data_IF_296430402836
#
_entry.id   IF_296430402836
#
_cell.length_a   1.000
_cell.length_b   1.000
_cell.length_c   1.000
_cell.angle_alpha   90.00
_cell.angle_beta   90.00
_cell.angle_gamma   90.00
#
_symmetry.space_group_name_H-M   'P 1'
#
loop_
_entity.id
_entity.type
_entity.pdbx_description
1 polymer ?
#
# COMPACT_ATOMS: atom_id res chain seq x y z
N UNK A 1 21.03 -8.95 -7.52
CA UNK A 1 20.54 -8.49 -6.28
C UNK A 1 18.80 -8.75 -6.11
N UNK A 2 17.89 -9.11 -5.57
CA UNK A 2 16.38 -8.97 -5.22
C UNK A 2 16.02 -7.77 -4.95
N UNK A 3 14.98 -6.93 -5.96
CA UNK A 3 14.36 -5.79 -4.94
C UNK A 3 13.17 -6.15 -6.15
N UNK A 4 12.22 -5.41 -4.93
CA UNK A 4 10.86 -4.60 -5.26
C UNK A 4 10.49 -3.63 -5.11
N UNK A 5 9.85 -2.95 -6.38
CA UNK A 5 8.87 -1.35 -6.03
C UNK A 5 8.02 -1.84 -5.40
N UNK A 6 7.67 -0.70 -4.59
CA UNK A 6 5.94 -0.30 -3.47
C UNK A 6 5.54 0.91 -4.13
N UNK A 7 4.37 1.11 -4.16
CA UNK A 7 3.52 2.46 -4.52
C UNK A 7 2.40 2.38 -3.58
N UNK A 8 2.03 3.52 -3.11
CA UNK A 8 0.62 3.85 -2.76
C UNK A 8 -0.29 3.98 -3.71
N UNK A 9 -1.66 3.97 -4.00
CA UNK A 9 -2.58 4.35 -4.59
C UNK A 9 -3.18 5.48 -4.76
N UNK A 10 -3.92 6.47 -5.92
CA UNK A 10 -3.87 7.63 -6.20
C UNK A 10 -5.02 8.24 -5.11
N UNK A 11 -5.09 9.55 -4.74
CA UNK A 11 -6.31 10.42 -3.77
C UNK A 11 -7.17 9.28 -4.19
N UNK A 12 -8.29 9.04 -2.81
CA UNK A 12 -9.22 8.96 -2.67
C UNK A 12 -10.06 10.01 -2.03
N UNK A 13 -11.58 9.62 -2.42
CA UNK A 13 -12.66 10.45 -1.56
C UNK A 13 -12.33 10.76 -0.21
N UNK A 14 -11.92 9.62 0.36
CA UNK A 14 -12.27 9.52 2.02
C UNK A 14 -10.49 10.32 2.60
N UNK A 15 -9.62 10.46 1.37
CA UNK A 15 -8.56 10.80 1.73
C UNK A 15 -8.68 12.61 1.45
N UNK A 16 -9.94 13.09 0.57
CA UNK A 16 -9.93 14.32 0.96
C UNK A 16 -11.03 14.47 1.98
N UNK A 17 -11.67 14.01 2.49
CA UNK A 17 -12.84 14.17 3.49
C UNK A 17 -11.72 13.43 5.38
N UNK A 18 -10.19 13.04 5.09
CA UNK A 18 -9.53 12.81 6.17
C UNK A 18 -10.14 11.75 6.88
N UNK A 19 -10.84 10.91 6.36
CA UNK A 19 -11.17 9.71 7.26
C UNK A 19 -9.97 8.75 6.83
N UNK A 20 -10.18 7.80 7.88
CA UNK A 20 -9.21 6.72 8.05
C UNK A 20 -10.32 5.53 7.06
N UNK A 21 -9.14 4.85 5.72
CA UNK A 21 -10.04 3.90 4.64
C UNK A 21 -9.18 2.87 4.99
N UNK A 22 -9.80 2.08 5.87
CA UNK A 22 -8.75 0.67 5.59
C UNK A 22 -9.31 -0.15 4.31
N UNK A 23 -10.03 -1.72 5.20
CA UNK A 23 -11.02 -2.52 3.78
C UNK A 23 -11.61 -2.21 3.34
N UNK A 24 -12.36 -0.60 3.45
CA UNK A 24 -13.65 -0.74 3.22
C UNK A 24 -12.98 0.00 1.48
N UNK A 25 -13.78 -0.44 0.49
CA UNK A 25 -13.64 0.08 -1.17
C UNK A 25 -14.17 1.33 -1.25
N UNK A 26 -12.94 2.52 -1.25
CA UNK A 26 -13.49 3.65 -2.02
C UNK A 26 -13.10 4.06 -3.30
N UNK A 27 -13.28 5.13 -4.10
CA UNK A 27 -12.91 4.65 -5.35
C UNK A 27 -11.88 5.92 -5.16
N UNK A 28 -11.03 6.36 -6.52
CA UNK A 28 -10.62 7.77 -6.64
C UNK A 28 -10.79 8.46 -6.75
N UNK A 29 -10.55 9.85 -6.73
CA UNK A 29 -10.49 10.93 -7.14
C UNK A 29 -10.31 11.24 -8.76
N UNK A 30 -11.07 12.25 -9.13
CA UNK A 30 -10.41 12.76 -10.37
C UNK A 30 -8.81 13.22 -10.45
N UNK A 31 -8.43 13.83 -9.38
CA UNK A 31 -7.09 13.86 -9.03
C UNK A 31 -6.15 12.91 -8.86
N UNK A 32 -6.86 11.36 -7.81
CA UNK A 32 -6.36 10.15 -8.18
C UNK A 32 -5.82 9.43 -8.95
N UNK A 33 -6.96 9.35 -10.28
CA UNK A 33 -6.37 8.89 -11.51
C UNK A 33 -5.28 9.51 -12.11
N UNK A 34 -5.65 10.79 -11.83
CA UNK A 34 -4.50 11.34 -12.95
C UNK A 34 -3.29 11.55 -11.98
N UNK A 35 -3.17 11.48 -10.74
CA UNK A 35 -1.83 11.12 -10.38
C UNK A 35 -1.41 9.16 -10.40
N UNK A 36 -1.94 9.01 -10.52
CA UNK A 36 -1.74 7.19 -11.36
C UNK A 36 -0.97 7.57 -12.71
N UNK A 37 -1.99 8.43 -13.70
CA UNK A 37 -0.76 8.65 -14.72
C UNK A 37 0.05 9.19 -15.19
N UNK A 38 -0.23 10.28 -14.07
CA UNK A 38 1.63 11.05 -13.93
C UNK A 38 2.71 9.59 -13.23
N UNK A 39 2.09 8.87 -12.19
CA UNK A 39 3.12 8.35 -11.55
C UNK A 39 3.46 6.54 -13.25
N UNK A 40 2.63 6.44 -14.03
CA UNK A 40 3.23 5.62 -14.91
C UNK A 40 4.12 6.48 -16.02
N UNK A 41 3.85 7.72 -16.51
CA UNK A 41 4.64 8.57 -17.30
C UNK A 41 5.88 8.84 -16.44
N UNK A 42 5.66 8.70 -15.32
CA UNK A 42 7.11 9.21 -14.35
C UNK A 42 7.84 7.73 -14.39
N UNK A 43 7.37 6.54 -14.21
CA UNK A 43 8.43 5.21 -14.29
C UNK A 43 8.98 5.06 -15.92
N UNK A 44 7.95 5.16 -16.57
CA UNK A 44 8.87 5.75 -17.88
C UNK A 44 9.69 6.45 -18.39
N UNK A 45 9.80 7.27 -17.63
CA UNK A 45 10.66 8.41 -17.93
C UNK A 45 11.96 8.44 -17.18
N UNK A 46 11.95 7.51 -16.03
CA UNK A 46 13.13 7.32 -15.44
C UNK A 46 13.89 5.61 -15.80
N UNK A 47 13.34 4.88 -16.29
CA UNK A 47 13.66 3.76 -16.76
C UNK A 47 13.59 3.06 -15.84
N UNK A 48 12.68 3.05 -15.15
CA UNK A 48 11.99 2.30 -14.10
C UNK A 48 11.56 0.61 -14.49
N UNK A 49 12.05 -0.27 -14.81
CA UNK A 49 11.78 -1.56 -14.61
C UNK A 49 11.20 -2.52 -13.72
N UNK A 50 10.16 -3.36 -14.23
CA UNK A 50 9.56 -4.47 -13.62
C UNK A 50 8.95 -5.50 -14.53
N UNK A 51 8.83 -7.13 -13.89
CA UNK A 51 7.98 -7.81 -14.99
C UNK A 51 6.84 -8.03 -14.67
N UNK A 52 6.32 -7.61 -13.81
CA UNK A 52 4.60 -7.83 -13.34
C UNK A 52 4.70 -7.07 -12.28
N UNK A 53 3.26 -6.09 -12.29
CA UNK A 53 2.79 -5.55 -11.26
C UNK A 53 1.69 -6.29 -10.32
N UNK A 54 1.82 -6.25 -9.07
CA UNK A 54 0.83 -6.93 -8.11
C UNK A 54 0.19 -5.97 -7.60
N UNK A 55 -1.41 -5.99 -7.39
CA UNK A 55 -2.03 -4.83 -6.92
C UNK A 55 -2.90 -5.54 -6.04
N UNK A 56 -3.30 -4.60 -4.76
CA UNK A 56 -4.35 -5.03 -3.74
C UNK A 56 -6.13 -4.79 -4.94
N UNK A 57 -6.79 -5.63 -4.18
CA UNK A 57 -8.27 -5.57 -5.11
C UNK A 57 -9.38 -4.66 -4.99
N UNK A 58 -8.75 -3.99 -4.05
CA UNK A 58 -10.04 -2.45 -3.77
C UNK A 58 -9.16 -1.41 -4.93
N UNK A 59 -10.73 -0.86 -5.28
CA UNK A 59 -10.91 -0.33 -6.27
C UNK A 59 -9.93 0.68 -6.43
N UNK A 60 -9.45 1.38 -5.07
CA UNK A 60 -8.29 2.43 -5.42
C UNK A 60 -7.26 1.99 -5.95
N UNK A 61 -6.53 0.82 -5.63
CA UNK A 61 -4.90 0.71 -5.90
C UNK A 61 -5.35 -0.39 -7.45
N UNK A 62 -6.14 -1.11 -7.72
CA UNK A 62 -6.41 -1.95 -9.01
C UNK A 62 -6.68 -0.59 -9.81
N UNK A 63 -7.22 0.25 -10.05
CA UNK A 63 -7.46 1.30 -10.63
C UNK A 63 -5.99 2.37 -11.00
N UNK A 64 -5.21 2.70 -9.70
CA UNK A 64 -3.77 3.21 -9.85
C UNK A 64 -2.99 2.18 -10.89
N UNK A 65 -3.38 0.85 -10.36
CA UNK A 65 -2.05 -0.26 -11.43
C UNK A 65 -2.65 -0.41 -12.69
N UNK A 66 -3.97 0.02 -12.80
CA UNK A 66 -4.59 -0.48 -14.19
C UNK A 66 -3.55 0.54 -14.72
N UNK A 67 -3.80 2.13 -14.62
CA UNK A 67 -3.40 3.12 -15.11
C UNK A 67 -1.84 3.03 -15.34
N UNK A 68 -1.17 2.83 -14.69
CA UNK A 68 0.35 2.10 -14.20
C UNK A 68 0.64 1.12 -15.95
N UNK A 69 -0.03 -0.21 -15.54
CA UNK A 69 -0.44 -1.32 -16.45
C UNK A 69 -0.02 -0.64 -17.73
N UNK A 70 -1.53 0.10 -18.48
CA UNK A 70 -1.73 0.58 -19.53
C UNK A 70 -0.47 1.61 -20.05
N UNK A 71 0.15 2.03 -19.70
CA UNK A 71 1.21 3.56 -20.04
C UNK A 71 2.38 2.79 -20.04
N UNK A 72 2.69 1.70 -19.35
CA UNK A 72 4.20 0.68 -18.80
C UNK A 72 4.18 -0.13 -19.84
N UNK A 73 2.95 -0.86 -20.60
CA UNK A 73 2.51 -2.29 -20.49
C UNK A 73 3.28 -3.35 -20.52
N UNK A 74 3.17 -3.11 -18.86
CA UNK A 74 3.40 -4.22 -18.30
C UNK A 74 1.82 -4.99 -17.53
N UNK A 75 2.27 -6.14 -17.29
CA UNK A 75 1.05 -7.14 -17.09
C UNK A 75 0.83 -6.87 -15.97
N UNK A 76 -0.39 -7.08 -15.26
CA UNK A 76 -0.82 -6.91 -13.56
C UNK A 76 -2.03 -8.19 -13.43
N UNK A 77 -1.44 -8.24 -12.14
CA UNK A 77 -2.34 -9.55 -11.21
C UNK A 77 -2.65 -8.98 -10.11
N UNK A 78 -3.52 -9.49 -10.00
CA UNK A 78 -4.39 -9.13 -8.32
C UNK A 78 -3.66 -10.39 -7.28
N UNK A 79 -3.25 -9.55 -5.90
CA UNK A 79 -2.64 -10.39 -5.03
C UNK A 79 -3.61 -9.84 -3.63
N UNK A 80 -4.37 -10.80 -3.17
CA UNK A 80 -5.75 -10.53 -1.96
C UNK A 80 -4.70 -10.15 -0.76
N UNK A 81 -3.49 -10.66 -0.85
CA UNK A 81 -2.78 -10.47 0.65
C UNK A 81 -2.11 -8.56 0.48
N UNK A 82 -2.18 -8.37 -0.36
CA UNK A 82 -2.16 -6.36 -0.47
C UNK A 82 -3.28 -5.25 -0.07
N UNK A 83 -4.28 -6.56 0.34
CA UNK A 83 -5.53 -5.61 0.60
C UNK A 83 -5.16 -4.95 2.19
N UNK A 84 -5.70 -3.30 2.09
CA UNK A 84 -5.32 -2.58 3.19
C UNK A 84 -5.95 -3.62 4.26
N UNK A 85 -4.67 -3.12 5.95
CA UNK A 85 -5.95 -3.30 6.90
C UNK A 85 -7.01 -3.02 7.17
N UNK A 86 -7.88 -4.23 7.61
CA UNK A 86 -9.26 -3.80 8.28
C UNK A 86 -9.25 -3.13 9.57
N UNK A 87 -9.73 -1.86 9.40
CA UNK A 87 -9.74 -0.67 10.97
C UNK A 87 -10.56 -1.34 11.89
N UNK A 88 -11.55 -2.21 11.60
CA UNK A 88 -12.36 -2.50 12.49
C UNK A 88 -13.48 -1.00 12.87
N UNK A 89 -13.90 -1.11 14.02
CA UNK A 89 -14.85 0.10 14.46
C UNK A 89 -14.08 1.68 14.30
N UNK A 90 -12.84 1.80 13.75
CA UNK A 90 -11.99 3.02 13.22
C UNK A 90 -12.29 3.56 11.73
N UNK A 91 -13.01 2.05 10.85
CA UNK A 91 -13.40 2.45 9.28
C UNK A 91 -14.18 3.96 9.56
N UNK A 92 -14.11 5.09 8.35
CA UNK A 92 -14.56 6.10 8.41
C UNK A 92 -14.58 6.91 9.01
N UNK A 93 -13.57 6.68 10.45
CA UNK A 93 -13.72 7.93 11.59
C UNK A 93 -12.30 8.78 11.04
N UNK A 94 -12.86 10.22 11.81
CA UNK A 94 -11.15 10.78 11.66
C UNK A 94 -9.86 10.23 11.55
N UNK A 95 -9.13 10.60 10.80
CA UNK A 95 -7.72 10.24 10.50
C UNK A 95 -6.84 10.24 11.88
N UNK A 96 -6.78 11.54 12.10
CA UNK A 96 -6.15 12.29 13.49
C UNK A 96 -6.98 11.92 14.65
N UNK A 97 -7.67 11.07 15.06
CA UNK A 97 -8.19 11.19 16.21
C UNK A 97 -7.52 10.41 17.37
N UNK A 98 -7.53 10.90 18.50
CA UNK A 98 -6.71 10.63 19.82
C UNK A 98 -6.55 9.06 19.95
N UNK A 99 -7.72 8.68 20.01
CA UNK A 99 -7.86 6.87 20.41
C UNK A 99 -7.85 5.91 19.27
N UNK A 100 -7.35 6.60 18.21
CA UNK A 100 -6.88 5.50 16.51
C UNK A 100 -5.27 6.07 16.67
N UNK A 101 -5.05 7.26 17.05
CA UNK A 101 -3.44 6.90 17.40
C UNK A 101 -2.55 6.38 18.11
N UNK A 102 -3.44 6.07 19.12
CA UNK A 102 -3.26 5.62 20.48
C UNK A 102 -3.41 4.27 20.28
N UNK A 103 -4.44 3.42 19.25
CA UNK A 103 -4.78 2.38 18.45
C UNK A 103 -3.48 1.41 17.47
N UNK A 104 -2.93 2.54 17.08
CA UNK A 104 -1.79 2.63 16.27
C UNK A 104 -0.57 1.81 16.94
N UNK A 105 -0.79 1.64 18.33
CA UNK A 105 0.86 1.47 18.86
C UNK A 105 0.08 -0.49 19.46
N UNK A 106 -0.84 -0.66 19.14
CA UNK A 106 -1.08 -1.69 20.27
C UNK A 106 -1.04 -2.56 18.61
N UNK A 107 -0.43 -3.80 18.93
CA UNK A 107 0.36 -5.00 17.54
C UNK A 107 -0.80 -6.46 17.72
N UNK A 108 -1.63 -6.49 18.71
CA UNK A 108 -2.27 -7.43 19.04
C UNK A 108 -4.00 -7.19 19.01
N UNK A 109 -4.32 -5.46 18.99
CA UNK A 109 -6.24 -5.67 18.88
C UNK A 109 -6.38 -5.60 17.32
N UNK A 110 -7.25 -6.28 17.68
CA UNK A 110 -8.11 -5.93 16.57
C UNK A 110 -9.18 -4.98 15.55
N UNK A 111 -9.10 -4.24 16.92
CA UNK A 111 -9.81 -2.65 16.52
C UNK A 111 -11.61 -3.20 16.63
N UNK A 112 -11.92 -4.22 16.96
CA UNK A 112 -13.31 -4.82 16.78
C UNK A 112 -13.94 -4.77 15.91
N UNK A 113 -13.67 -6.08 15.17
CA UNK A 113 -14.50 -6.65 14.05
C UNK A 113 -13.18 -6.73 12.93
N UNK A 114 -11.96 -5.59 12.96
CA UNK A 114 -10.70 -5.41 11.97
C UNK A 114 -9.91 -6.64 12.16
N UNK A 115 -8.53 -6.21 11.98
CA UNK A 115 -7.06 -6.94 12.02
C UNK A 115 -6.03 -6.43 12.83
N UNK A 116 -5.25 -7.31 13.54
CA UNK A 116 -4.28 -6.70 14.04
C UNK A 116 -2.78 -6.24 13.25
N UNK A 117 -1.97 -5.60 13.70
CA UNK A 117 -0.75 -5.65 13.41
C UNK A 117 0.16 -6.77 13.26
N UNK A 118 0.01 -7.93 13.93
CA UNK A 118 0.48 -9.11 13.59
C UNK A 118 -0.02 -10.14 12.81
N UNK A 119 -1.39 -10.04 12.11
CA UNK A 119 -2.08 -10.82 11.11
C UNK A 119 -1.78 -9.87 10.07
N UNK A 120 -1.36 -8.74 9.56
CA UNK A 120 -0.80 -8.13 8.69
C UNK A 120 0.32 -8.46 8.41
N UNK A 121 1.43 -8.00 9.39
CA UNK A 121 2.76 -8.46 9.21
C UNK A 121 3.08 -9.55 8.66
N UNK A 122 2.04 -10.96 9.12
CA UNK A 122 2.53 -12.11 8.43
C UNK A 122 2.21 -12.26 7.27
N UNK A 123 0.88 -11.51 6.55
CA UNK A 123 0.54 -11.70 5.14
C UNK A 123 1.26 -11.00 4.51
N UNK A 124 1.84 -9.66 4.82
CA UNK A 124 2.82 -8.99 4.24
C UNK A 124 3.94 -9.80 3.78
N UNK A 125 4.87 -10.25 4.97
CA UNK A 125 5.63 -10.57 5.27
C UNK A 125 6.01 -11.82 4.47
N UNK A 126 4.90 -12.40 4.22
CA UNK A 126 4.89 -13.96 3.38
C UNK A 126 4.94 -13.58 1.82
N UNK A 127 4.04 -12.51 1.72
CA UNK A 127 4.05 -12.25 0.21
C UNK A 127 5.96 -11.75 -0.03
N UNK A 128 6.55 -11.11 0.90
CA UNK A 128 7.50 -10.38 0.57
C UNK A 128 8.34 -11.49 0.41
N UNK A 129 8.83 -12.12 1.35
CA UNK A 129 9.33 -13.91 1.12
C UNK A 129 9.06 -14.28 -0.39
N UNK A 130 8.10 -14.43 -0.54
CA UNK A 130 7.86 -15.34 -2.09
C UNK A 130 8.44 -14.47 -3.08
N UNK A 131 7.81 -12.84 -3.38
CA UNK A 131 8.70 -12.23 -4.51
C UNK A 131 9.88 -11.87 -4.37
N UNK A 132 10.12 -12.08 -3.25
CA UNK A 132 11.99 -11.90 -2.98
C UNK A 132 12.78 -13.10 -3.14
N UNK A 133 12.07 -13.52 -3.26
CA UNK A 133 12.84 -15.48 -3.48
C UNK A 133 12.67 -15.97 -5.14
N UNK A 134 12.08 -14.93 -6.17
CA UNK A 134 11.94 -15.14 -7.31
C UNK A 134 13.13 -14.29 -8.29
N UNK A 135 13.13 -14.75 -9.28
CA UNK A 135 14.59 -13.72 -10.23
C UNK A 135 13.49 -12.56 -10.86
N UNK A 136 12.87 -12.28 -10.29
CA UNK A 136 11.32 -11.23 -11.52
C UNK A 136 11.29 -10.17 -10.36
N UNK A 137 11.46 -8.99 -10.79
CA UNK A 137 10.86 -8.13 -10.50
C UNK A 137 9.64 -7.60 -10.39
N UNK A 138 8.90 -6.90 -8.87
CA UNK A 138 8.09 -6.72 -8.71
C UNK A 138 7.32 -5.06 -8.76
N UNK A 139 6.34 -4.76 -9.09
CA UNK A 139 5.93 -3.49 -8.77
C UNK A 139 4.47 -3.89 -7.92
N UNK A 140 4.54 -3.55 -6.41
CA UNK A 140 3.33 -3.97 -5.89
C UNK A 140 2.65 -2.42 -6.05
N UNK A 141 1.24 -2.60 -5.99
CA UNK A 141 0.45 -0.96 -5.76
C UNK A 141 -0.47 -1.20 -4.83
N UNK A 142 -0.50 -0.52 -4.18
CA UNK A 142 -1.49 -0.81 -2.27
C UNK A 142 -1.44 0.08 -1.27
N UNK A 143 -1.35 0.21 -0.19
CA UNK A 143 -1.88 1.17 0.96
C UNK A 143 -1.22 1.81 1.25
N UNK A 144 -1.35 2.71 2.14
CA UNK A 144 -0.45 3.00 3.25
C UNK A 144 -0.29 2.80 4.38
N UNK A 145 -0.99 2.00 4.84
CA UNK A 145 -0.82 1.35 6.00
C UNK A 145 0.36 -0.21 5.86
N UNK A 146 0.06 -0.56 4.49
CA UNK A 146 0.75 -1.78 3.49
C UNK A 146 1.93 -1.32 3.65
N UNK A 147 2.33 -0.04 3.69
CA UNK A 147 3.69 0.52 3.15
C UNK A 147 4.40 0.13 4.31
N UNK A 148 4.09 1.13 5.89
CA UNK A 148 4.99 0.40 7.09
C UNK A 148 4.91 -0.81 7.27
N UNK A 149 4.67 -1.77 7.04
CA UNK A 149 5.30 -3.17 7.15
C UNK A 149 6.39 -3.83 6.40
N UNK A 150 5.58 -3.33 4.70
CA UNK A 150 6.99 -3.01 3.60
C UNK A 150 8.37 -2.88 4.25
N UNK A 151 8.05 -1.42 4.56
CA UNK A 151 9.41 -0.54 5.43
C UNK A 151 10.13 -1.34 6.50
N UNK A 152 9.16 -1.81 7.48
CA UNK A 152 9.82 -2.69 8.42
C UNK A 152 10.45 -4.20 8.06
N UNK A 153 9.92 -4.61 7.15
CA UNK A 153 10.58 -6.10 6.08
C UNK A 153 11.83 -5.85 5.58
N UNK A 154 11.93 -4.91 5.34
CA UNK A 154 13.93 -4.12 4.70
C UNK A 154 14.72 -3.35 5.86
N UNK A 155 13.81 -2.80 6.64
CA UNK A 155 14.79 -1.90 7.47
C UNK A 155 14.10 -1.84 8.88
N UNK A 156 15.32 -1.79 10.05
CA UNK A 156 14.91 -1.86 11.59
C UNK A 156 14.20 -0.82 11.59
N UNK A 157 13.01 -0.72 12.74
CA UNK A 157 12.37 0.18 12.86
C UNK A 157 12.04 0.32 14.24
N UNK A 158 11.88 1.59 15.00
CA UNK A 158 10.94 1.30 16.22
C UNK A 158 9.25 1.29 16.19
N UNK A 159 9.11 0.83 17.03
CA UNK A 159 7.29 1.28 17.22
C UNK A 159 6.93 2.63 16.68
N UNK A 160 7.27 3.49 17.19
CA UNK A 160 7.13 4.71 16.95
C UNK A 160 7.20 5.31 15.40
N UNK A 161 8.72 4.91 15.21
CA UNK A 161 8.95 5.18 13.67
C UNK A 161 7.88 4.38 12.79
N UNK A 162 7.31 2.96 13.30
CA UNK A 162 6.84 2.21 11.95
C UNK A 162 5.19 3.18 12.45
N UNK A 163 4.49 2.98 13.74
CA UNK A 163 3.37 4.03 13.66
C UNK A 163 3.16 5.26 13.04
N UNK A 164 4.58 6.39 12.98
CA UNK A 164 4.31 7.29 12.00
C UNK A 164 5.13 7.17 10.46
N UNK A 165 5.28 6.06 10.24
CA UNK A 165 5.11 5.98 8.64
C UNK A 165 4.27 5.70 8.05
N UNK A 166 4.37 6.71 6.56
CA UNK A 166 3.58 7.00 5.85
C UNK A 166 4.22 6.96 4.51
N UNK A 167 3.58 7.01 3.25
CA UNK A 167 3.93 7.43 2.19
C UNK A 167 3.29 8.18 1.14
N UNK A 168 3.10 8.99 0.78
CA UNK A 168 1.94 10.00 -0.37
C UNK A 168 1.26 9.20 -1.38
N UNK A 169 0.05 9.34 -1.68
CA UNK A 169 -0.48 8.88 -2.51
C UNK A 169 0.27 9.09 -4.11
N UNK A 170 0.44 8.16 -5.08
CA UNK A 170 0.96 7.53 -6.01
C UNK A 170 2.88 7.73 -6.08
N UNK A 171 3.47 8.23 -4.33
CA UNK A 171 4.90 7.66 -4.21
C UNK A 171 4.94 6.27 -4.52
N UNK A 172 6.09 6.08 -5.70
CA UNK A 172 6.94 4.81 -5.68
C UNK A 172 8.32 4.78 -4.76
N UNK A 173 8.79 3.75 -4.42
CA UNK A 173 10.01 3.56 -3.44
C UNK A 173 10.19 1.90 -3.86
N UNK A 174 11.76 1.96 -4.26
CA UNK A 174 12.61 0.76 -4.55
C UNK A 174 13.16 0.37 -2.99
N UNK A 175 12.94 -1.19 -2.75
CA UNK A 175 13.08 -1.92 -2.13
C UNK A 175 14.29 -2.90 -2.07
N UNK A 176 15.32 -2.86 -1.34
CA UNK A 176 16.66 -4.04 -1.94
C UNK A 176 17.10 -4.40 -0.21
N UNK A 177 17.47 -5.66 -0.46
CA UNK A 177 18.28 -6.79 0.16
C UNK A 177 19.85 -6.45 -0.08
#
# INVERSE_FOLDING_TARGET
MAYVYFARHGQTVWNVENKICGATDIELTELGHQQAIELGEKIVAKGITFDEILYSPLVRAAETARHVSEITGVSMREEPRLKEQNFGKYESTPRHGEEFEIAKTHFIDHYEGGESMLQMAQRIYNLLDEVMATDKTYLLVAHNGISRFVESYFHDMTNEEFAAFGIRNCEIRKYER
#
